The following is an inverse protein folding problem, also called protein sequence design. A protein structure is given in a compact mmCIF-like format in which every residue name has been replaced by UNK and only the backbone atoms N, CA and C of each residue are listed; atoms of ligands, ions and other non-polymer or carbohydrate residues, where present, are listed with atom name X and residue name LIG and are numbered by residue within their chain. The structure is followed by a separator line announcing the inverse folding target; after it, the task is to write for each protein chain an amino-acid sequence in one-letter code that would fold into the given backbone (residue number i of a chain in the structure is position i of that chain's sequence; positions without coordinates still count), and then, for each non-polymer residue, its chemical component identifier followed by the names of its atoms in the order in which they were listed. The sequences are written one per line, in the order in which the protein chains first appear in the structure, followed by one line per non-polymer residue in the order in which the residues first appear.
data_IF_566825046516
#
_entry.id   IF_566825046516
#
_cell.length_a   1.000
_cell.length_b   1.000
_cell.length_c   1.000
_cell.angle_alpha   90.00
_cell.angle_beta   90.00
_cell.angle_gamma   90.00
#
_symmetry.space_group_name_H-M   'P 1'
#
loop_
_entity.id
_entity.type
_entity.pdbx_description
1 polymer ?
#
# COMPACT_ATOMS: atom_id res chain seq x y z
N UNK A 1 -28.72 -4.16 20.65
CA UNK A 1 -27.36 -4.07 20.24
C UNK A 1 -26.28 -3.29 20.78
N UNK A 2 -25.30 -4.14 21.09
CA UNK A 2 -24.32 -3.57 22.41
C UNK A 2 -23.32 -2.71 21.68
N UNK A 3 -23.46 -1.47 22.30
CA UNK A 3 -22.47 -0.22 21.26
C UNK A 3 -21.04 -0.86 21.97
N UNK A 4 -20.82 -1.46 21.34
CA UNK A 4 -19.06 -1.69 21.73
C UNK A 4 -18.32 -0.11 21.84
N UNK A 5 -17.45 0.42 22.97
CA UNK A 5 -16.88 1.41 22.99
C UNK A 5 -15.56 1.54 21.82
N UNK A 6 -15.67 2.83 20.88
CA UNK A 6 -14.67 3.32 20.27
C UNK A 6 -13.31 2.72 20.92
N UNK A 7 -12.10 1.77 20.62
CA UNK A 7 -11.00 1.47 20.87
C UNK A 7 -9.82 1.75 19.89
N UNK A 8 -9.16 2.52 20.39
CA UNK A 8 -7.59 3.20 19.98
C UNK A 8 -6.99 1.95 19.25
N UNK A 9 -6.67 2.12 17.68
CA UNK A 9 -6.06 1.15 17.03
C UNK A 9 -4.61 1.53 16.97
N UNK A 10 -3.58 0.39 17.61
CA UNK A 10 -2.16 0.38 17.61
C UNK A 10 -1.37 0.32 16.30
N UNK A 11 -0.97 0.77 16.03
CA UNK A 11 0.09 1.03 14.92
C UNK A 11 0.32 -0.44 14.38
N UNK A 12 1.04 -0.82 15.09
CA UNK A 12 1.53 -2.35 15.06
C UNK A 12 0.21 -3.36 14.41
N UNK A 13 -0.94 -2.56 14.56
CA UNK A 13 -1.88 -3.63 13.67
C UNK A 13 -2.22 -3.19 12.26
N UNK A 14 -1.24 -2.38 11.61
CA UNK A 14 -1.61 -2.18 9.96
C UNK A 14 0.00 -2.90 9.65
N UNK A 15 0.19 -4.08 9.22
CA UNK A 15 1.72 -4.69 8.33
C UNK A 15 1.31 -4.41 7.26
N UNK A 16 2.57 -4.37 6.61
CA UNK A 16 3.42 -4.24 4.99
C UNK A 16 3.72 -5.93 5.06
N UNK A 17 3.61 -6.19 4.01
CA UNK A 17 4.16 -7.22 3.04
C UNK A 17 4.75 -7.15 2.10
N UNK A 18 5.97 -7.82 1.63
CA UNK A 18 6.73 -7.39 0.15
C UNK A 18 6.84 -8.55 -0.50
N UNK A 19 6.05 -8.53 -1.68
CA UNK A 19 6.73 -9.45 -2.55
C UNK A 19 7.81 -10.04 -3.02
N UNK A 20 8.55 -10.75 -2.41
CA UNK A 20 10.13 -11.36 -2.66
C UNK A 20 10.22 -11.90 -3.44
N UNK A 21 9.56 -12.82 -4.18
CA UNK A 21 9.87 -13.52 -5.53
C UNK A 21 10.08 -12.52 -6.89
N UNK A 22 11.43 -11.92 -7.43
CA UNK A 22 11.76 -11.46 -8.46
C UNK A 22 10.95 -12.09 -9.43
N UNK A 23 10.80 -13.50 -9.50
CA UNK A 23 10.29 -13.76 -11.28
C UNK A 23 8.95 -13.73 -11.18
N UNK A 24 8.23 -13.35 -10.76
CA UNK A 24 7.07 -12.87 -10.50
C UNK A 24 5.96 -14.49 -10.56
N UNK A 25 6.82 -15.58 -10.81
CA UNK A 25 5.86 -17.01 -10.80
C UNK A 25 5.09 -17.32 -10.07
N UNK A 26 5.34 -17.15 -8.79
CA UNK A 26 4.85 -17.44 -7.12
C UNK A 26 4.80 -16.33 -6.48
N UNK A 27 3.78 -15.65 -6.44
CA UNK A 27 4.06 -14.15 -5.55
C UNK A 27 4.12 -14.94 -4.00
N UNK A 28 5.18 -14.25 -3.34
CA UNK A 28 5.52 -14.55 -1.64
C UNK A 28 5.33 -13.75 -1.07
N UNK A 29 4.47 -12.86 -0.27
CA UNK A 29 4.21 -11.55 0.31
C UNK A 29 5.14 -12.42 1.61
N UNK A 30 5.90 -11.82 1.82
CA UNK A 30 6.98 -11.59 3.24
C UNK A 30 7.03 -10.25 4.24
N UNK A 31 6.58 -10.50 5.72
CA UNK A 31 6.77 -9.19 6.32
C UNK A 31 7.91 -8.33 6.16
N UNK A 32 7.19 -7.42 6.19
CA UNK A 32 8.69 -6.01 5.76
C UNK A 32 8.79 -5.80 7.62
N UNK A 33 9.42 -6.21 8.29
CA UNK A 33 10.30 -6.27 9.77
C UNK A 33 11.55 -5.26 9.57
N UNK A 34 12.37 -4.88 10.94
CA UNK A 34 12.76 -3.74 11.13
C UNK A 34 13.23 -3.22 10.56
N UNK A 35 12.50 -2.03 10.09
CA UNK A 35 11.91 -0.73 9.25
C UNK A 35 12.62 0.35 10.71
N UNK A 36 13.23 0.69 10.92
CA UNK A 36 13.30 1.95 11.39
C UNK A 36 12.42 3.09 11.49
N UNK A 37 12.14 3.56 9.75
CA UNK A 37 11.33 4.08 9.25
C UNK A 37 9.99 3.63 8.10
N UNK A 38 8.72 3.56 8.35
CA UNK A 38 8.21 3.54 7.28
C UNK A 38 6.80 4.84 7.51
N UNK A 39 7.07 5.63 6.47
CA UNK A 39 5.68 6.66 6.72
C UNK A 39 4.95 6.74 5.35
N UNK A 40 3.41 6.87 4.98
CA UNK A 40 3.01 6.19 4.09
C UNK A 40 2.46 8.11 3.78
N UNK A 41 2.74 8.93 2.61
CA UNK A 41 2.19 10.00 2.33
C UNK A 41 1.57 9.59 1.17
N UNK A 42 0.36 10.24 1.41
CA UNK A 42 -1.19 10.38 0.07
C UNK A 42 -0.49 11.44 -0.69
N UNK A 43 -0.07 12.43 -1.31
CA UNK A 43 0.12 13.51 -1.55
C UNK A 43 -0.54 13.61 -2.41
N UNK A 44 -2.06 14.11 -2.29
CA UNK A 44 -2.74 14.77 -3.19
C UNK A 44 -2.86 15.68 -3.80
N UNK A 45 -3.45 15.49 -5.51
CA UNK A 45 -2.60 16.56 -6.20
C UNK A 45 -4.39 17.17 -6.43
N UNK A 46 -4.53 18.80 -5.99
CA UNK A 46 -5.52 19.35 -5.68
C UNK A 46 -5.76 20.50 -7.41
N UNK A 47 -7.05 20.28 -7.57
CA UNK A 47 -7.01 21.52 -9.16
C UNK A 47 -8.40 22.29 -8.06
N UNK A 48 -7.51 23.59 -7.84
CA UNK A 48 -8.59 24.61 -7.31
C UNK A 48 -8.71 25.97 -8.30
N UNK A 49 -10.06 26.30 -8.43
CA UNK A 49 -10.45 27.18 -9.57
C UNK A 49 -11.08 28.23 -8.99
N UNK A 50 -11.30 29.66 -8.87
CA UNK A 50 -12.31 30.48 -8.47
C UNK A 50 -12.71 30.93 -9.84
N UNK A 51 -14.13 31.15 -10.24
CA UNK A 51 -14.56 31.77 -10.84
C UNK A 51 -14.77 33.27 -10.86
N UNK A 52 -15.28 33.85 -11.60
CA UNK A 52 -15.28 35.29 -11.80
C UNK A 52 -17.03 36.39 -11.13
N UNK A 53 -17.94 35.34 -11.41
CA UNK A 53 -19.18 34.76 -10.73
C UNK A 53 -19.23 34.88 -9.27
N UNK A 54 -18.27 34.01 -8.82
CA UNK A 54 -17.71 33.82 -7.29
C UNK A 54 -17.00 34.06 -6.54
N UNK A 55 -17.43 34.37 -5.00
CA UNK A 55 -16.42 35.13 -4.26
C UNK A 55 -15.30 34.12 -3.54
N UNK A 56 -16.13 32.49 -3.90
CA UNK A 56 -15.16 31.76 -3.18
C UNK A 56 -14.79 30.67 -4.17
N UNK A 57 -12.99 30.38 -4.08
CA UNK A 57 -12.30 29.53 -4.43
C UNK A 57 -13.06 27.82 -4.07
N UNK A 58 -12.82 27.42 -5.22
CA UNK A 58 -13.36 25.74 -5.24
C UNK A 58 -12.60 24.44 -5.85
N UNK A 59 -12.18 24.14 -4.44
CA UNK A 59 -10.69 22.94 -4.79
C UNK A 59 -11.69 21.39 -4.24
N UNK A 60 -10.91 20.56 -5.30
CA UNK A 60 -11.78 19.44 -5.30
C UNK A 60 -9.90 18.53 -5.56
N UNK A 61 -10.13 17.25 -5.40
CA UNK A 61 -8.89 16.14 -5.45
C UNK A 61 -9.02 15.75 -6.65
N UNK A 62 -8.37 15.52 -7.55
CA UNK A 62 -8.42 14.97 -8.92
C UNK A 62 -7.55 13.56 -8.95
N UNK A 63 -6.39 13.47 -7.90
CA UNK A 63 -5.67 12.39 -8.35
C UNK A 63 -4.66 12.31 -6.89
N UNK A 64 -3.95 11.25 -6.47
CA UNK A 64 -2.50 10.99 -5.90
C UNK A 64 -2.00 10.83 -6.26
N UNK A 65 -0.48 11.14 -5.09
CA UNK A 65 0.48 10.57 -5.78
C UNK A 65 1.53 9.66 -4.44
N UNK A 66 0.84 8.53 -4.25
CA UNK A 66 1.14 8.54 -2.45
C UNK A 66 2.45 8.03 -2.69
N UNK A 67 3.54 7.62 -1.92
CA UNK A 67 5.02 7.31 -1.28
C UNK A 67 4.79 6.57 -0.13
N UNK A 68 5.36 6.03 -0.04
CA UNK A 68 6.39 5.05 1.35
C UNK A 68 7.58 5.63 1.80
N UNK A 69 7.67 6.30 2.11
CA UNK A 69 9.48 6.36 2.55
C UNK A 69 9.65 5.62 3.95
N UNK A 70 11.01 5.27 3.55
CA UNK A 70 11.69 4.04 4.56
C UNK A 70 12.90 4.28 4.81
N UNK A 71 13.17 3.48 5.76
CA UNK A 71 14.40 3.11 6.15
C UNK A 71 14.56 2.02 6.96
N UNK A 72 15.91 1.57 6.98
CA UNK A 72 16.09 -0.12 7.76
C UNK A 72 17.89 -0.51 8.21
N UNK A 73 18.22 -0.83 8.46
CA UNK A 73 19.37 -1.27 9.03
C UNK A 73 19.42 -2.51 8.45
N UNK A 74 20.14 -3.48 7.56
CA UNK A 74 20.31 -4.59 6.92
C UNK A 74 20.89 -5.11 7.77
N UNK A 75 19.67 -6.23 7.79
CA UNK A 75 19.83 -7.79 8.20
C UNK A 75 19.97 -8.96 6.98
N UNK A 76 21.12 -9.63 6.74
CA UNK A 76 21.39 -10.45 6.14
C UNK A 76 20.60 -11.87 6.35
N UNK A 77 20.07 -12.53 5.24
CA UNK A 77 18.50 -13.28 5.45
C UNK A 77 17.40 -12.67 5.88
N UNK A 78 17.31 -11.59 5.69
CA UNK A 78 15.92 -10.91 5.69
C UNK A 78 15.53 -10.74 3.96
N UNK A 79 14.59 -11.21 3.33
CA UNK A 79 14.57 -11.61 1.96
C UNK A 79 13.98 -10.04 1.87
N UNK A 80 12.94 -9.18 2.50
CA UNK A 80 13.12 -8.09 1.87
C UNK A 80 13.63 -7.05 2.20
N UNK A 81 14.73 -6.83 2.79
CA UNK A 81 16.06 -6.43 2.89
C UNK A 81 16.71 -6.68 1.46
N UNK A 82 17.18 -8.19 1.40
CA UNK A 82 18.13 -8.47 -0.06
C UNK A 82 17.24 -7.92 -0.96
N UNK A 83 15.70 -8.01 -0.98
CA UNK A 83 15.06 -7.51 -2.19
C UNK A 83 15.53 -6.42 -2.36
N UNK A 84 15.17 -5.04 -1.76
CA UNK A 84 15.46 -3.91 -1.75
C UNK A 84 16.95 -3.22 -2.06
N UNK A 85 18.12 -3.99 -1.08
CA UNK A 85 19.21 -4.07 -1.91
C UNK A 85 19.58 -4.40 -2.71
N UNK A 86 19.30 -5.17 -2.86
CA UNK A 86 19.27 -5.91 -4.80
C UNK A 86 18.89 -4.53 -5.92
N UNK A 87 18.09 -4.04 -5.52
CA UNK A 87 17.76 -3.18 -6.65
C UNK A 87 18.21 -1.58 -6.31
N UNK A 88 19.01 -1.63 -4.87
CA UNK A 88 19.80 -0.09 -4.79
C UNK A 88 21.23 -0.49 -5.23
N UNK A 89 21.82 -1.35 -5.40
CA UNK A 89 23.00 -1.76 -5.24
C UNK A 89 23.12 -2.51 -6.99
N UNK A 90 22.33 -2.68 -7.26
CA UNK A 90 21.93 -3.25 -9.19
C UNK A 90 21.53 -2.38 -9.21
N UNK A 91 21.41 -1.03 -9.10
CA UNK A 91 21.40 0.53 -9.82
C UNK A 91 19.85 0.24 -10.92
N UNK A 92 19.25 -0.96 -10.14
CA UNK A 92 17.66 -1.61 -11.55
C UNK A 92 16.63 -0.19 -11.65
N UNK A 93 15.97 -0.57 -12.93
CA UNK A 93 15.25 0.26 -13.59
C UNK A 93 13.67 -0.11 -14.01
N UNK A 94 13.36 0.60 -14.44
CA UNK A 94 11.73 0.12 -14.88
C UNK A 94 10.92 -1.12 -14.14
N UNK A 95 10.60 -2.15 -14.63
CA UNK A 95 9.91 -3.32 -13.97
C UNK A 95 10.77 -4.33 -13.02
N UNK A 96 12.42 -3.88 -13.24
CA UNK A 96 13.17 -4.59 -12.82
C UNK A 96 12.95 -3.63 -11.34
N UNK A 97 12.84 -2.77 -10.89
CA UNK A 97 12.81 -1.95 -9.87
C UNK A 97 11.22 -1.95 -8.76
N UNK A 98 10.45 -2.63 -9.68
CA UNK A 98 9.12 -2.92 -9.17
C UNK A 98 8.85 -4.05 -8.11
N UNK A 99 8.27 -3.57 -7.02
CA UNK A 99 8.32 -4.53 -5.83
C UNK A 99 5.90 -4.68 -5.78
N UNK A 100 5.72 -5.44 -5.42
CA UNK A 100 4.16 -5.57 -4.90
C UNK A 100 4.16 -5.40 -3.67
N UNK A 101 3.37 -4.87 -2.56
CA UNK A 101 3.08 -4.84 -1.62
C UNK A 101 1.75 -4.90 -0.96
N UNK A 102 1.20 -5.63 -0.16
CA UNK A 102 0.08 -5.90 0.26
C UNK A 102 0.36 -5.63 2.32
N UNK A 103 -0.83 -4.59 1.98
CA UNK A 103 -0.64 -3.63 3.55
C UNK A 103 -1.93 -4.55 4.35
N UNK A 104 -1.96 -5.38 5.29
CA UNK A 104 -2.98 -5.86 5.87
C UNK A 104 -3.62 -4.93 7.38
N UNK A 105 -4.86 -4.77 7.47
CA UNK A 105 -5.55 -4.54 8.42
C UNK A 105 -5.83 -5.26 9.72
N UNK A 106 -5.13 -5.50 10.65
CA UNK A 106 -5.09 -7.32 11.39
C UNK A 106 -6.17 -6.37 12.74
N UNK A 107 -6.92 -5.25 12.83
CA UNK A 107 -8.16 -4.81 13.17
C UNK A 107 -9.56 -4.86 12.62
N UNK A 108 -8.98 -5.19 11.30
CA UNK A 108 -10.38 -5.34 10.12
C UNK A 108 -10.79 -6.37 9.97
N UNK A 109 -11.26 -6.97 10.58
CA UNK A 109 -11.95 -8.57 10.41
C UNK A 109 -12.89 -8.59 9.87
N UNK A 110 -13.56 -9.66 9.14
CA UNK A 110 -14.76 -10.00 8.19
C UNK A 110 -15.35 -10.77 10.10
N UNK A 111 -16.96 -11.12 9.88
CA UNK A 111 -17.93 -11.20 11.07
C UNK A 111 -17.89 -13.00 11.07
N UNK A 112 -17.02 -13.49 10.54
CA UNK A 112 -16.78 -14.55 11.19
C UNK A 112 -14.92 -15.01 11.41
N UNK A 113 -14.34 -13.45 11.41
CA UNK A 113 -12.76 -13.25 12.00
C UNK A 113 -11.92 -14.27 11.48
N UNK A 114 -11.88 -14.93 9.95
CA UNK A 114 -11.16 -15.69 9.40
C UNK A 114 -10.38 -14.79 8.03
N UNK A 115 -10.81 -13.50 8.10
CA UNK A 115 -10.43 -13.07 6.98
C UNK A 115 -9.67 -11.68 7.77
N UNK A 116 -9.02 -10.94 6.75
CA UNK A 116 -8.30 -9.47 7.22
C UNK A 116 -8.65 -8.77 6.59
N UNK A 117 -8.70 -7.48 6.41
CA UNK A 117 -9.44 -6.90 5.20
C UNK A 117 -7.41 -6.56 4.58
N UNK A 118 -7.10 -6.38 3.42
CA UNK A 118 -6.09 -6.45 2.75
C UNK A 118 -6.02 -5.42 1.24
N UNK A 119 -5.15 -4.74 1.18
CA UNK A 119 -4.65 -4.02 0.46
C UNK A 119 -3.96 -3.90 -0.54
N UNK A 120 -3.50 -4.18 -1.66
CA UNK A 120 -1.95 -4.50 -2.71
C UNK A 120 -1.77 -3.15 -3.59
N UNK A 121 -0.89 -3.06 -3.81
CA UNK A 121 -0.49 -2.20 -5.00
C UNK A 121 1.32 -2.12 -5.37
N UNK A 122 1.49 -2.02 -6.62
CA UNK A 122 2.70 -2.08 -6.99
C UNK A 122 3.28 -0.95 -6.86
N UNK A 123 4.58 -0.67 -6.21
CA UNK A 123 5.65 0.45 -5.84
C UNK A 123 6.59 -0.30 -7.04
N UNK A 124 7.37 1.25 -7.65
CA UNK A 124 8.61 1.74 -7.98
C UNK A 124 9.54 1.69 -6.31
N UNK A 125 11.05 1.01 -6.79
CA UNK A 125 11.45 1.64 -5.30
C UNK A 125 12.91 2.40 -6.29
N UNK A 126 12.49 3.38 -5.71
CA UNK A 126 13.45 4.65 -5.66
C UNK A 126 14.80 4.46 -4.16
N UNK A 127 15.28 4.44 -4.72
CA UNK A 127 16.93 4.91 -3.89
C UNK A 127 17.06 5.92 -3.26
N UNK A 128 17.87 6.46 -2.54
CA UNK A 128 18.07 7.48 -1.76
C UNK A 128 19.55 7.35 -1.53
N UNK A 129 19.55 6.67 -0.29
CA UNK A 129 21.07 6.62 -0.15
C UNK A 129 21.20 5.21 0.93
N UNK A 130 22.61 4.91 0.84
CA UNK A 130 22.66 3.78 1.97
C UNK A 130 24.31 4.06 2.55
N UNK A 131 24.22 3.21 3.64
CA UNK A 131 25.63 3.18 4.24
C UNK A 131 26.13 4.41 5.26
N UNK A 132 25.14 4.91 5.63
CA UNK A 132 25.27 6.54 6.14
C UNK A 132 24.90 5.78 8.48
N UNK A 133 25.23 4.86 8.68
CA UNK A 133 25.69 4.33 9.64
C UNK A 133 26.87 3.92 9.81
N UNK A 134 27.67 4.21 11.59
CA UNK A 134 28.87 3.44 11.79
C UNK A 134 28.72 2.50 12.45
N UNK A 135 27.62 2.10 13.02
CA UNK A 135 27.20 0.73 13.87
C UNK A 135 26.67 -0.50 12.85
N UNK A 136 25.98 -0.18 11.66
CA UNK A 136 25.12 -0.54 11.50
C UNK A 136 24.60 -0.51 9.18
N UNK A 137 25.07 -1.02 8.41
CA UNK A 137 24.53 -0.70 6.94
C UNK A 137 23.18 -0.46 6.77
N UNK A 138 22.90 0.94 6.71
CA UNK A 138 21.42 1.45 5.98
C UNK A 138 21.21 2.07 5.14
N UNK A 139 19.95 1.51 4.61
CA UNK A 139 19.43 1.95 3.47
C UNK A 139 18.10 2.85 3.78
N UNK A 140 17.98 3.73 2.69
CA UNK A 140 16.97 4.55 2.53
C UNK A 140 16.06 4.94 1.40
N UNK A 141 15.08 5.19 1.26
CA UNK A 141 14.64 5.31 0.41
C UNK A 141 13.00 5.85 0.21
N UNK A 142 12.57 5.68 -1.04
CA UNK A 142 10.97 5.44 -1.08
C UNK A 142 10.30 4.42 -2.09
N UNK A 143 9.14 4.24 -1.27
CA UNK A 143 8.35 3.14 -2.83
C UNK A 143 7.00 3.99 -3.11
N UNK A 144 7.68 4.58 -4.69
CA UNK A 144 6.32 5.30 -5.38
C UNK A 144 5.50 4.07 -5.88
N UNK A 145 4.34 4.52 -5.52
CA UNK A 145 2.90 3.80 -6.61
C UNK A 145 3.12 4.14 -8.37
N UNK A 146 3.04 2.88 -8.31
CA UNK A 146 2.91 2.71 -10.15
C UNK A 146 1.52 2.22 -10.22
N UNK A 147 0.94 1.45 -9.42
CA UNK A 147 -0.47 1.06 -9.82
C UNK A 147 -1.61 1.20 -8.76
N UNK A 148 -2.78 1.20 -9.45
CA UNK A 148 -3.63 1.92 -8.33
C UNK A 148 -3.79 1.07 -7.16
N UNK A 149 -4.56 0.93 -6.43
CA UNK A 149 -5.18 0.37 -4.86
C UNK A 149 -5.71 -0.87 -5.43
N UNK A 150 -5.85 -2.23 -4.81
CA UNK A 150 -6.43 -3.14 -4.94
C UNK A 150 -6.89 -3.92 -3.79
N UNK A 151 -8.19 -3.74 -3.66
CA UNK A 151 -8.80 -4.30 -2.52
C UNK A 151 -8.93 -5.95 -2.48
N UNK A 152 -8.50 -6.23 -1.11
CA UNK A 152 -8.45 -7.95 -1.00
C UNK A 152 -8.69 -8.08 0.15
N UNK A 153 -7.98 -9.28 0.77
CA UNK A 153 -8.26 -10.07 1.83
C UNK A 153 -6.85 -11.00 1.67
N UNK A 154 -6.93 -11.32 3.49
CA UNK A 154 -5.94 -12.34 3.92
C UNK A 154 -6.29 -13.52 4.57
N UNK A 155 -5.92 -14.75 4.26
CA UNK A 155 -6.97 -15.30 5.65
C UNK A 155 -5.73 -15.83 7.00
N UNK A 156 -4.63 -15.19 6.98
CA UNK A 156 -3.90 -15.15 7.92
C UNK A 156 -4.17 -14.14 9.30
N UNK A 157 -5.09 -14.54 9.93
CA UNK A 157 -5.74 -13.51 10.91
C UNK A 157 -4.49 -13.66 12.32
N UNK A 158 -3.57 -13.66 12.30
CA UNK A 158 -2.42 -13.54 13.21
C UNK A 158 -1.78 -12.92 12.99
N UNK A 159 -1.58 -11.68 13.82
CA UNK A 159 -0.38 -10.65 13.55
C UNK A 159 1.00 -10.94 13.51
N UNK A 160 1.20 -12.21 14.17
CA UNK A 160 2.90 -13.02 14.29
C UNK A 160 3.29 -13.81 13.23
N UNK A 161 2.26 -13.56 11.74
CA UNK A 161 2.60 -13.95 10.72
C UNK A 161 3.39 -13.52 9.98
N UNK A 162 4.34 -14.21 9.49
CA UNK A 162 5.70 -14.10 8.77
C UNK A 162 5.54 -14.01 7.22
N UNK A 163 4.34 -14.64 6.77
CA UNK A 163 4.20 -14.56 5.58
C UNK A 163 2.51 -14.47 4.80
N UNK A 164 2.07 -14.01 4.06
CA UNK A 164 0.57 -14.25 4.09
C UNK A 164 0.35 -14.44 2.28
N UNK A 165 -1.17 -15.13 2.16
CA UNK A 165 -1.79 -14.99 1.09
C UNK A 165 -2.79 -13.82 0.78
N UNK A 166 -2.45 -13.39 -0.42
CA UNK A 166 -3.38 -12.38 -1.02
C UNK A 166 -4.36 -12.41 -1.86
N UNK A 167 -5.55 -12.46 -1.20
CA UNK A 167 -6.30 -12.23 -2.41
C UNK A 167 -7.42 -11.18 -2.45
N UNK A 168 -7.49 -11.07 -3.83
CA UNK A 168 -8.78 -10.40 -4.56
C UNK A 168 -9.52 -10.80 -3.81
N UNK A 169 -11.04 -9.31 -3.63
CA UNK A 169 -12.31 -9.67 -3.39
C UNK A 169 -12.48 -8.87 -2.10
N UNK A 170 -14.03 -9.49 -1.52
CA UNK A 170 -14.40 -8.40 -0.66
C UNK A 170 -14.64 -9.81 0.93
N UNK A 171 -13.72 -8.81 1.67
CA UNK A 171 -13.34 -9.41 2.75
C UNK A 171 -14.57 -10.03 3.67
N UNK A 172 -15.45 -9.00 3.76
CA UNK A 172 -17.02 -9.36 4.00
C UNK A 172 -17.36 -10.55 3.99
N UNK A 173 -17.25 -11.10 2.88
CA UNK A 173 -17.75 -12.55 2.20
C UNK A 173 -19.36 -12.41 1.98
N UNK A 174 -19.42 -11.69 0.78
CA UNK A 174 -21.25 -12.13 0.40
C UNK A 174 -22.05 -10.87 0.81
N UNK A 175 -22.04 -9.90 -0.26
CA UNK A 175 -22.85 -9.39 -1.05
C UNK A 175 -21.91 -8.72 -2.09
N UNK A 176 -22.05 -9.19 -3.55
CA UNK A 176 -21.80 -8.46 -4.65
C UNK A 176 -22.04 -7.16 -4.60
N UNK A 177 -20.04 -6.44 -4.62
CA UNK A 177 -20.67 -4.84 -4.97
C UNK A 177 -21.15 -4.82 -6.36
N UNK A 178 -22.48 -4.16 -6.51
CA UNK A 178 -23.43 -3.77 -7.25
C UNK A 178 -22.68 -2.60 -7.65
N UNK A 179 -22.52 -3.20 -8.99
CA UNK A 179 -21.72 -1.87 -9.93
C UNK A 179 -22.02 -0.45 -9.56
N UNK A 180 -21.67 0.31 -9.02
CA UNK A 180 -22.48 1.76 -9.36
C UNK A 180 -21.75 2.08 -9.98
N UNK A 181 -22.35 1.33 -11.66
CA UNK A 181 -21.98 2.31 -12.60
C UNK A 181 -23.09 3.67 -13.13
N UNK A 182 -22.04 5.08 -12.95
CA UNK A 182 -22.59 5.93 -13.08
C UNK A 182 -22.41 6.01 -14.27
N UNK A 183 -23.87 5.86 -15.04
CA UNK A 183 -24.50 6.38 -16.64
C UNK A 183 -24.05 7.52 -16.50
N UNK A 184 -23.31 8.01 -17.27
CA UNK A 184 -23.16 9.12 -18.02
C UNK A 184 -24.17 9.45 -18.76
N UNK A 185 -25.25 9.73 -18.20
CA UNK A 185 -26.40 10.68 -19.72
C UNK A 185 -25.63 11.41 -20.59
N UNK A 186 -24.93 11.03 -21.49
CA UNK A 186 -24.80 12.07 -22.42
C UNK A 186 -26.33 12.92 -22.96
N UNK A 187 -26.81 13.62 -22.89
CA UNK A 187 -27.81 14.71 -23.21
C UNK A 187 -26.99 15.09 -24.65
N UNK A 188 -27.38 14.88 -25.41
CA UNK A 188 -27.73 15.64 -26.91
C UNK A 188 -28.09 16.12 -26.99
N UNK A 189 -27.58 17.57 -26.85
CA UNK A 189 -28.27 18.83 -27.68
C UNK A 189 -27.87 18.90 -28.89
N UNK A 190 -29.08 18.25 -29.64
CA UNK A 190 -29.60 18.48 -31.05
C UNK A 190 -30.27 19.82 -31.60
N UNK A 191 -30.56 20.02 -32.45
CA UNK A 191 -31.31 21.46 -33.22
C UNK A 191 -31.81 22.80 -32.41
#
# INVERSE_FOLDING_TARGET
MEVTAPKLVGRHLRVAFMNTDATGSSPKFERMTNFTAMTNGKNPKEYSRQYVDESTERSDVVGYAPATEYSFDMYAGNPVHERIAAIHDGEKVADDAHVEVVTVDFYKKNTKGDKCFATKRTYAVIPDSDGDGTDALVYSGSLKAVSDIEEGYVTETDITSKTVTYTKGDYMGGVASTDFKVEKTQERIGE
#
